data_IF_338952740774
#
_entry.id   IF_338952740774
#
_cell.length_a   1.000
_cell.length_b   1.000
_cell.length_c   1.000
_cell.angle_alpha   90.00
_cell.angle_beta   90.00
_cell.angle_gamma   90.00
#
_symmetry.space_group_name_H-M   'P 1'
#
loop_
_entity.id
_entity.type
_entity.pdbx_description
1 polymer ?
#
# COMPACT_ATOMS: atom_id res chain seq x y z
N UNK A 1 47.65 8.87 -43.19
CA UNK A 1 47.44 10.26 -42.58
C UNK A 1 46.13 11.04 -43.82
N UNK A 2 45.38 11.29 -43.09
CA UNK A 2 44.00 11.70 -42.97
C UNK A 2 43.41 11.57 -44.55
N UNK A 3 41.93 11.07 -44.62
CA UNK A 3 40.99 11.08 -45.04
C UNK A 3 40.44 12.47 -45.17
N UNK A 4 39.45 13.02 -46.86
CA UNK A 4 38.82 13.84 -46.65
C UNK A 4 37.65 13.46 -47.71
N UNK A 5 36.77 12.87 -48.03
CA UNK A 5 35.46 12.85 -48.87
C UNK A 5 34.52 13.49 -48.36
N UNK A 6 34.03 13.78 -48.89
CA UNK A 6 32.60 15.44 -48.65
C UNK A 6 31.62 14.31 -48.99
N UNK A 7 31.09 14.07 -48.11
CA UNK A 7 29.60 13.85 -48.26
C UNK A 7 28.52 13.93 -47.86
N UNK A 8 27.76 14.61 -48.34
CA UNK A 8 26.27 15.63 -48.57
C UNK A 8 25.48 14.41 -47.93
N UNK A 9 24.92 14.61 -46.61
CA UNK A 9 23.55 13.97 -46.54
C UNK A 9 22.63 14.69 -46.05
N UNK A 10 21.56 14.90 -46.77
CA UNK A 10 20.39 16.01 -46.10
C UNK A 10 19.59 14.74 -45.49
N UNK A 11 19.50 14.44 -44.09
CA UNK A 11 18.28 14.32 -43.13
C UNK A 11 17.26 15.00 -43.05
N UNK A 12 16.21 15.43 -44.47
CA UNK A 12 14.53 15.59 -44.50
C UNK A 12 13.94 14.28 -43.22
N UNK A 13 12.89 14.92 -42.78
CA UNK A 13 12.24 14.31 -42.35
C UNK A 13 12.21 14.10 -40.53
N UNK A 14 11.78 15.18 -40.11
CA UNK A 14 11.67 15.37 -38.44
C UNK A 14 9.92 14.42 -38.53
N UNK A 15 9.45 13.67 -38.43
CA UNK A 15 8.43 13.15 -38.07
C UNK A 15 7.70 13.76 -36.68
N UNK A 16 6.78 14.55 -36.57
CA UNK A 16 5.96 15.16 -35.81
C UNK A 16 5.60 14.44 -35.15
N UNK A 17 5.89 13.58 -34.20
CA UNK A 17 4.80 13.06 -33.09
C UNK A 17 3.62 14.08 -32.16
N UNK A 18 2.87 14.15 -33.09
CA UNK A 18 1.48 15.27 -32.94
C UNK A 18 0.97 14.23 -31.83
N UNK A 19 1.47 14.71 -30.36
CA UNK A 19 0.75 13.89 -29.37
C UNK A 19 -0.27 14.96 -28.90
N UNK A 20 -1.03 14.77 -29.13
CA UNK A 20 -2.73 15.67 -28.82
C UNK A 20 -2.51 15.33 -27.16
N UNK A 21 -2.62 16.66 -26.46
CA UNK A 21 -3.04 16.46 -24.96
C UNK A 21 -4.48 16.44 -25.08
N UNK A 22 -4.81 15.48 -24.38
CA UNK A 22 -5.97 15.47 -23.82
C UNK A 22 -6.21 16.20 -23.06
N UNK A 23 -7.40 16.77 -23.15
CA UNK A 23 -7.88 17.81 -21.57
C UNK A 23 -8.63 16.81 -21.11
N UNK A 24 -8.19 15.83 -20.43
CA UNK A 24 -9.24 15.36 -19.30
C UNK A 24 -9.73 16.42 -17.98
N UNK A 25 -10.33 17.26 -18.70
CA UNK A 25 -10.55 18.25 -17.90
C UNK A 25 -12.21 17.56 -17.71
N UNK A 26 -11.89 16.85 -16.49
CA UNK A 26 -13.22 16.51 -15.36
C UNK A 26 -13.96 17.69 -14.75
N UNK A 27 -14.36 18.49 -15.25
CA UNK A 27 -15.23 19.63 -14.60
C UNK A 27 -16.00 19.47 -13.79
N UNK A 28 -15.85 19.43 -12.79
CA UNK A 28 -17.64 18.81 -12.13
C UNK A 28 -17.52 19.85 -12.03
N UNK A 29 -18.68 20.38 -12.34
CA UNK A 29 -19.57 21.57 -12.57
C UNK A 29 -20.27 22.48 -11.01
N UNK A 30 -19.81 22.14 -10.55
CA UNK A 30 -19.89 23.15 -8.63
C UNK A 30 -19.75 24.26 -9.28
N UNK A 31 -20.33 24.92 -8.36
CA UNK A 31 -21.04 26.94 -8.32
C UNK A 31 -19.03 26.85 -7.54
N UNK A 32 -18.84 28.11 -8.14
CA UNK A 32 -18.01 28.27 -7.57
C UNK A 32 -17.60 28.89 -6.48
N UNK A 33 -17.08 28.81 -5.03
CA UNK A 33 -17.16 28.61 -3.79
C UNK A 33 -18.39 27.22 -2.97
N UNK A 34 -18.75 26.02 -3.62
CA UNK A 34 -19.29 24.66 -3.00
C UNK A 34 -17.93 24.06 -2.69
N UNK A 35 -18.13 23.27 -1.50
CA UNK A 35 -16.72 22.75 -0.79
C UNK A 35 -16.53 21.20 -2.29
N UNK A 36 -15.60 20.88 -2.99
CA UNK A 36 -15.17 19.93 -3.44
C UNK A 36 -15.91 18.69 -3.14
N UNK A 37 -16.65 18.17 -3.53
CA UNK A 37 -17.08 17.05 -3.08
C UNK A 37 -16.34 15.62 -3.76
N UNK A 38 -16.00 14.67 -2.80
CA UNK A 38 -15.14 13.45 -3.17
C UNK A 38 -16.04 12.32 -3.40
N UNK A 39 -15.72 11.14 -4.35
CA UNK A 39 -16.07 10.33 -4.65
C UNK A 39 -15.57 9.08 -3.69
N UNK A 40 -16.29 8.01 -3.38
CA UNK A 40 -15.59 7.10 -2.54
C UNK A 40 -14.58 6.53 -2.11
N UNK A 41 -13.76 6.65 -4.08
CA UNK A 41 -12.45 6.40 -4.64
C UNK A 41 -11.03 6.99 -4.41
N UNK A 42 -11.53 8.61 -4.13
CA UNK A 42 -10.72 9.70 -4.05
C UNK A 42 -10.53 9.75 -2.63
N UNK A 43 -10.96 9.02 -1.21
CA UNK A 43 -10.87 9.30 -0.18
C UNK A 43 -9.29 8.59 0.25
N UNK A 44 -8.70 8.39 1.73
CA UNK A 44 -7.61 8.17 1.81
C UNK A 44 -8.12 6.64 1.79
N UNK A 45 -7.17 5.65 1.71
CA UNK A 45 -7.57 4.26 2.34
C UNK A 45 -7.54 3.84 3.63
N UNK A 46 -8.38 3.36 4.42
CA UNK A 46 -8.41 2.60 5.67
C UNK A 46 -7.10 3.02 6.78
N UNK A 47 -6.14 1.82 5.81
CA UNK A 47 -5.01 1.17 6.13
C UNK A 47 -4.25 2.63 6.13
N UNK A 48 -4.08 3.76 5.49
CA UNK A 48 -3.30 5.04 4.69
C UNK A 48 -4.02 6.24 6.06
N UNK A 49 -5.21 5.89 6.48
CA UNK A 49 -5.37 6.88 8.02
C UNK A 49 -4.79 6.07 9.59
N UNK A 50 -5.03 4.95 9.39
CA UNK A 50 -4.07 4.31 9.85
C UNK A 50 -2.70 4.67 10.71
N UNK A 51 -2.00 4.08 9.47
CA UNK A 51 -0.79 4.55 9.49
C UNK A 51 -0.29 6.42 9.40
N UNK A 52 -1.39 6.78 8.98
CA UNK A 52 -1.15 9.19 9.17
C UNK A 52 -1.08 9.00 10.67
N UNK A 53 -2.60 8.43 11.48
CA UNK A 53 -2.69 8.31 12.76
C UNK A 53 -1.74 7.81 13.67
N UNK A 54 -0.72 7.08 13.45
CA UNK A 54 -0.06 6.08 13.99
C UNK A 54 1.54 6.89 13.81
N UNK A 55 1.67 7.27 12.46
CA UNK A 55 2.76 9.01 12.68
C UNK A 55 3.87 7.67 11.17
N UNK A 56 3.25 6.49 10.83
CA UNK A 56 3.76 5.25 10.39
C UNK A 56 4.14 5.33 9.14
N UNK A 57 3.72 6.63 7.84
CA UNK A 57 4.16 7.31 7.05
C UNK A 57 5.32 8.07 6.71
N UNK A 58 5.71 7.55 5.71
CA UNK A 58 7.06 8.00 5.46
C UNK A 58 6.51 9.95 4.80
N UNK A 59 7.59 10.28 4.89
CA UNK A 59 7.65 11.81 4.79
C UNK A 59 6.35 12.78 3.25
N UNK A 60 7.03 11.94 2.33
CA UNK A 60 6.41 12.58 1.29
C UNK A 60 4.87 11.85 1.15
N UNK A 61 4.14 11.00 2.31
CA UNK A 61 2.94 10.37 1.58
C UNK A 61 1.90 11.20 2.78
N UNK A 62 3.25 11.42 4.29
CA UNK A 62 2.43 12.41 4.91
C UNK A 62 1.53 13.19 5.17
N UNK A 63 2.67 14.39 3.79
CA UNK A 63 2.10 15.52 3.34
C UNK A 63 1.11 15.56 2.33
N UNK A 64 1.23 14.72 1.52
CA UNK A 64 -0.28 14.14 0.65
C UNK A 64 -0.88 13.96 1.41
N UNK A 65 -1.09 13.08 2.75
CA UNK A 65 -2.59 13.47 3.60
C UNK A 65 -2.82 14.12 4.18
N UNK A 66 -1.85 14.90 4.47
CA UNK A 66 -2.51 16.59 4.92
C UNK A 66 -2.98 17.48 4.54
N UNK A 67 -2.48 17.12 3.00
CA UNK A 67 -3.29 18.43 2.08
C UNK A 67 -4.37 17.95 1.26
N UNK A 68 -4.75 16.41 1.38
CA UNK A 68 -6.04 15.91 1.42
C UNK A 68 -6.65 16.05 2.60
N UNK A 69 -6.68 16.31 3.78
CA UNK A 69 -6.99 16.44 4.96
C UNK A 69 -8.11 17.97 5.23
N UNK A 70 -7.11 18.95 4.55
CA UNK A 70 -7.09 20.17 4.17
C UNK A 70 -8.42 20.73 3.41
N UNK A 71 -9.06 19.85 2.69
CA UNK A 71 -9.79 19.75 1.54
C UNK A 71 -11.06 18.72 1.56
N UNK A 72 -10.61 17.61 2.45
CA UNK A 72 -11.81 16.51 2.50
C UNK A 72 -12.13 16.59 4.36
N UNK A 73 -13.29 16.97 4.22
CA UNK A 73 -13.69 16.83 5.89
C UNK A 73 -14.20 15.18 6.56
N UNK A 74 -14.52 14.43 5.42
CA UNK A 74 -14.91 13.15 6.06
C UNK A 74 -13.65 12.03 6.13
N UNK A 75 -12.60 12.24 5.50
CA UNK A 75 -11.53 11.67 5.85
C UNK A 75 -10.76 12.64 7.28
N UNK A 76 -11.01 13.92 7.36
CA UNK A 76 -10.60 14.18 8.79
C UNK A 76 -11.32 13.98 9.92
N UNK A 77 -12.78 13.46 9.24
CA UNK A 77 -13.27 13.02 10.66
C UNK A 77 -13.20 11.64 11.30
N UNK A 78 -12.91 10.59 10.02
CA UNK A 78 -12.23 9.16 10.26
C UNK A 78 -10.95 9.50 10.95
N UNK A 79 -9.71 10.51 10.97
CA UNK A 79 -8.72 10.17 11.64
C UNK A 79 -9.02 10.55 13.18
N UNK A 80 -9.80 11.57 12.93
CA UNK A 80 -10.45 11.82 14.74
C UNK A 80 -11.04 10.81 15.30
N UNK A 81 -11.75 10.28 14.75
CA UNK A 81 -12.58 8.42 15.09
C UNK A 81 -11.21 7.78 15.56
N UNK A 82 -10.53 7.73 14.70
CA UNK A 82 -9.41 6.64 14.91
C UNK A 82 -8.21 7.03 16.26
N UNK A 83 -7.91 7.96 16.15
CA UNK A 83 -7.67 8.85 17.40
C UNK A 83 -8.41 8.76 18.81
N UNK A 84 -9.54 9.04 18.65
CA UNK A 84 -10.34 8.69 19.83
C UNK A 84 -10.08 6.78 20.30
N UNK A 85 -10.31 6.12 19.20
CA UNK A 85 -10.18 4.49 19.31
C UNK A 85 -9.00 4.38 20.19
N UNK A 86 -7.85 5.22 19.61
CA UNK A 86 -6.66 4.66 19.75
C UNK A 86 -6.28 5.07 21.59
N UNK A 87 -7.03 6.30 21.61
CA UNK A 87 -6.72 7.44 23.18
C UNK A 87 -7.64 6.19 24.14
N UNK A 88 -8.84 5.65 24.09
CA UNK A 88 -10.22 4.80 24.78
C UNK A 88 -8.72 3.32 24.79
N UNK A 89 -8.50 2.83 24.00
CA UNK A 89 -7.12 1.54 23.98
C UNK A 89 -5.61 1.81 25.06
N UNK A 90 -5.62 2.55 25.00
CA UNK A 90 -4.66 3.82 25.81
C UNK A 90 -4.86 4.25 27.40
N UNK A 91 -6.78 4.17 27.44
CA UNK A 91 -7.01 4.66 28.64
C UNK A 91 -7.77 3.35 29.19
N UNK A 92 -7.80 2.46 28.54
CA UNK A 92 -8.26 1.06 29.16
C UNK A 92 -7.76 0.52 30.31
N UNK A 93 -6.85 1.03 30.91
CA UNK A 93 -5.64 0.02 31.60
C UNK A 93 -4.06 -0.68 31.07
N UNK A 94 -3.65 -0.67 32.47
CA UNK A 94 -2.41 -1.59 32.17
C UNK A 94 -2.54 -2.78 32.34
N UNK A 95 -1.61 -3.37 30.82
CA UNK A 95 -1.63 -4.81 30.74
C UNK A 95 -0.60 -5.17 31.31
N UNK A 96 -1.12 -5.93 31.93
CA UNK A 96 0.02 -7.10 33.17
C UNK A 96 0.95 -7.74 32.58
N UNK A 97 2.29 -7.82 32.28
CA UNK A 97 2.99 -8.75 31.91
C UNK A 97 3.16 -10.01 33.11
N UNK A 98 2.72 -11.08 32.15
CA UNK A 98 3.50 -12.62 33.60
C UNK A 98 4.54 -12.50 33.49
N UNK A 99 4.96 -12.56 35.56
CA UNK A 99 5.83 -13.13 35.96
C UNK A 99 7.03 -13.74 35.33
N UNK A 100 6.24 -15.18 34.51
CA UNK A 100 7.14 -15.88 34.09
C UNK A 100 7.36 -15.43 32.59
N UNK A 101 7.11 -14.72 31.99
CA UNK A 101 7.56 -14.03 30.43
C UNK A 101 8.37 -13.38 31.10
N UNK A 102 8.67 -12.34 31.91
CA UNK A 102 9.84 -11.26 32.71
C UNK A 102 10.95 -12.44 32.90
N UNK A 103 10.55 -13.44 33.24
CA UNK A 103 11.81 -14.51 33.67
C UNK A 103 12.71 -14.76 32.81
N UNK A 104 11.89 -15.45 32.03
CA UNK A 104 12.28 -15.67 29.96
C UNK A 104 12.64 -14.57 29.66
N UNK A 105 12.41 -13.47 29.60
CA UNK A 105 13.19 -12.56 28.62
C UNK A 105 14.41 -11.57 29.74
N UNK A 106 14.58 -11.83 30.91
CA UNK A 106 15.85 -11.91 31.57
C UNK A 106 16.66 -12.75 31.12
N UNK A 107 16.35 -13.80 30.74
CA UNK A 107 17.66 -14.83 30.23
C UNK A 107 17.96 -14.28 28.96
N UNK A 108 17.35 -14.01 28.40
CA UNK A 108 17.97 -13.22 26.42
C UNK A 108 19.05 -13.01 27.06
N UNK A 109 20.29 -12.38 27.22
CA UNK A 109 21.78 -11.68 27.35
C UNK A 109 22.49 -12.78 28.01
N UNK A 110 22.04 -14.27 28.32
CA UNK A 110 22.43 -15.41 28.15
C UNK A 110 22.31 -16.86 27.59
N UNK A 111 21.55 -16.31 26.43
CA UNK A 111 21.36 -17.33 25.07
C UNK A 111 22.93 -16.99 24.45
N UNK A 112 23.77 -18.19 24.46
CA UNK A 112 24.67 -18.02 23.22
C UNK A 112 24.33 -17.83 21.96
N UNK A 113 24.86 -16.69 21.29
CA UNK A 113 24.46 -15.86 20.12
C UNK A 113 25.36 -17.03 18.79
N UNK A 114 26.22 -17.66 19.57
CA UNK A 114 27.07 -18.84 18.43
C UNK A 114 26.42 -19.77 17.47
N UNK A 115 25.71 -19.11 16.66
CA UNK A 115 25.31 -20.16 15.48
C UNK A 115 25.62 -19.10 14.78
N UNK A 116 26.74 -19.43 13.51
CA UNK A 116 26.89 -18.78 12.54
C UNK A 116 25.80 -19.35 11.66
N UNK A 117 24.95 -18.58 11.06
CA UNK A 117 23.83 -19.10 10.32
C UNK A 117 24.29 -19.79 9.43
N UNK A 118 24.05 -21.50 8.99
CA UNK A 118 24.47 -22.14 8.43
C UNK A 118 23.84 -21.91 6.74
N UNK A 119 25.58 -22.46 6.36
CA UNK A 119 25.57 -21.74 4.93
C UNK A 119 24.69 -22.62 4.16
N UNK A 120 23.59 -22.15 3.44
CA UNK A 120 23.28 -22.46 2.20
C UNK A 120 23.83 -23.68 1.35
N UNK A 121 24.09 -24.80 1.80
CA UNK A 121 24.70 -25.92 1.34
C UNK A 121 23.88 -26.34 0.23
N UNK A 122 24.03 -25.78 -1.47
CA UNK A 122 23.20 -26.48 -2.18
C UNK A 122 23.23 -27.54 -1.91
N UNK A 123 22.02 -28.27 -1.40
CA UNK A 123 21.30 -29.05 -2.13
C UNK A 123 19.82 -29.63 -2.30
N UNK A 124 20.12 -29.46 -3.51
CA UNK A 124 18.86 -29.95 -4.61
C UNK A 124 17.43 -30.94 -3.40
N UNK A 125 16.45 -30.84 -4.09
CA UNK A 125 15.76 -31.44 -3.67
C UNK A 125 15.52 -32.08 -2.17
N UNK A 126 13.59 -31.75 -1.99
CA UNK A 126 12.69 -33.07 -2.43
C UNK A 126 11.67 -32.38 -1.21
N UNK A 127 10.35 -31.78 -1.80
CA UNK A 127 9.23 -31.18 -0.83
C UNK A 127 8.36 -32.39 -0.52
N UNK A 128 7.75 -32.85 1.13
CA UNK A 128 7.14 -33.86 1.36
C UNK A 128 5.66 -33.85 0.76
N UNK A 129 4.89 -34.93 0.64
CA UNK A 129 4.04 -34.91 -0.06
C UNK A 129 2.68 -34.36 0.80
N UNK A 130 2.20 -33.11 0.52
CA UNK A 130 1.11 -32.48 1.29
C UNK A 130 -0.24 -33.41 1.17
N UNK A 131 -0.50 -34.19 2.64
CA UNK A 131 -1.38 -34.50 3.03
C UNK A 131 -3.13 -33.97 2.91
N UNK A 132 -3.79 -34.41 1.71
CA UNK A 132 -4.93 -34.07 1.21
C UNK A 132 -5.89 -33.35 2.49
N UNK A 133 -6.88 -32.45 2.48
CA UNK A 133 -7.60 -32.15 2.82
C UNK A 133 -8.89 -31.13 2.46
N UNK A 134 -9.75 -32.28 1.80
CA UNK A 134 -10.90 -31.83 1.14
C UNK A 134 -11.52 -30.26 0.24
N UNK A 135 -12.12 -30.77 -0.88
CA UNK A 135 -12.39 -29.84 -1.86
C UNK A 135 -14.10 -29.51 -1.75
N UNK A 136 -14.13 -28.16 -1.94
CA UNK A 136 -15.29 -27.46 -1.94
C UNK A 136 -15.70 -27.80 -3.16
N UNK A 137 -16.50 -28.32 -3.36
CA UNK A 137 -17.80 -28.36 -4.85
C UNK A 137 -17.94 -26.74 -5.07
N UNK A 138 -18.51 -26.51 -6.63
CA UNK A 138 -19.37 -25.58 -6.64
C UNK A 138 -20.90 -26.13 -7.23
N UNK A 139 -21.46 -25.63 -6.72
CA UNK A 139 -22.58 -26.39 -7.07
C UNK A 139 -23.18 -25.34 -8.27
N UNK A 140 -23.72 -25.90 -9.42
CA UNK A 140 -24.06 -25.36 -11.34
C UNK A 140 -25.30 -26.22 -11.14
N UNK A 141 -26.32 -24.71 -10.31
CA UNK A 141 -27.81 -24.29 -10.13
C UNK A 141 -27.78 -24.15 -11.74
N UNK A 142 -28.13 -24.38 -12.53
CA UNK A 142 -28.93 -24.95 -13.93
C UNK A 142 -29.70 -23.99 -13.90
N UNK A 143 -29.82 -23.14 -15.38
CA UNK A 143 -31.07 -23.47 -16.35
C UNK A 143 -31.98 -23.53 -15.88
N UNK A 144 -32.75 -22.51 -15.76
CA UNK A 144 -34.11 -22.66 -15.74
C UNK A 144 -35.28 -21.29 -16.82
N UNK A 145 -35.17 -22.27 -17.98
CA UNK A 145 -36.36 -21.24 -19.18
C UNK A 145 -37.66 -21.48 -18.49
N UNK A 146 -38.37 -20.15 -18.45
CA UNK A 146 -40.32 -20.13 -18.63
C UNK A 146 -40.11 -18.86 -19.01
N UNK A 147 -40.35 -19.08 -20.49
CA UNK A 147 -41.38 -18.98 -21.36
C UNK A 147 -42.45 -17.64 -21.60
#
# INVERSE_FOLDING_TARGET
>A
MVDSGSFRRAFSSFSSFSRLPSPFASQSGAPVGAPRQFGSTEHLSTEAIAAFVDGELRMSAHLRAAHHLSMCAECALEIDAQRQARTALRDSGAIRVPGSLLGLLSQIPHIPHDVAPPQPSAHEGELPPALGGDAVRPDSRARRKRR
#
